data_IF_397990003226
#
_entry.id   IF_397990003226
#
_cell.length_a   1.000
_cell.length_b   1.000
_cell.length_c   1.000
_cell.angle_alpha   90.00
_cell.angle_beta   90.00
_cell.angle_gamma   90.00
#
_symmetry.space_group_name_H-M   'P 1'
#
loop_
_entity.id
_entity.type
_entity.pdbx_description
1 polymer ?
#
# COMPACT_ATOMS: atom_id res chain seq x y z
N UNK A 1 -6.87 0.65 -16.73
CA UNK A 1 -6.89 0.88 -15.05
C UNK A 1 -6.55 2.17 -14.66
N UNK A 2 -7.12 2.78 -14.26
CA UNK A 2 -7.02 4.34 -13.97
C UNK A 2 -5.71 4.74 -13.03
N UNK A 3 -4.29 4.96 -12.57
CA UNK A 3 -3.56 4.89 -12.00
C UNK A 3 -4.09 5.85 -10.69
N UNK A 4 -4.64 6.94 -11.12
CA UNK A 4 -5.02 8.17 -9.55
C UNK A 4 -6.02 7.12 -8.54
N UNK A 5 -7.24 6.88 -9.59
CA UNK A 5 -7.64 5.70 -8.48
C UNK A 5 -7.34 4.55 -7.55
N UNK A 6 -6.11 3.79 -8.74
CA UNK A 6 -5.65 2.79 -7.78
C UNK A 6 -4.91 3.53 -6.55
N UNK A 7 -3.95 4.51 -6.90
CA UNK A 7 -3.23 5.27 -6.37
C UNK A 7 -4.37 5.78 -4.92
N UNK A 8 -5.60 6.20 -4.79
CA UNK A 8 -6.46 6.66 -3.85
C UNK A 8 -6.68 5.57 -2.80
N UNK A 9 -7.61 4.30 -3.84
CA UNK A 9 -7.71 3.71 -2.71
C UNK A 9 -6.64 2.83 -1.72
N UNK A 10 -5.38 2.57 -1.98
CA UNK A 10 -4.10 2.47 -1.42
C UNK A 10 -4.57 3.33 -0.17
N UNK A 11 -3.77 4.86 -1.02
CA UNK A 11 -3.82 5.91 0.15
C UNK A 11 -5.11 5.85 1.64
N UNK A 12 -6.54 5.55 1.05
CA UNK A 12 -7.64 4.99 1.54
C UNK A 12 -7.11 4.10 2.96
N UNK A 13 -6.28 3.11 2.46
CA UNK A 13 -6.70 1.89 3.23
C UNK A 13 -5.26 2.01 4.07
N UNK A 14 -4.35 2.45 4.06
CA UNK A 14 -3.14 2.91 4.35
C UNK A 14 -3.27 3.91 5.47
N UNK A 15 -4.46 5.14 5.18
CA UNK A 15 -4.71 5.89 5.80
C UNK A 15 -5.21 5.43 7.50
N UNK A 16 -6.35 4.77 7.23
CA UNK A 16 -7.66 3.90 7.59
C UNK A 16 -6.41 2.80 8.28
N UNK A 17 -5.41 2.15 8.07
CA UNK A 17 -4.66 1.32 9.00
C UNK A 17 -3.83 2.07 9.76
N UNK A 18 -2.95 3.64 9.30
CA UNK A 18 -2.18 3.87 10.18
C UNK A 18 -3.18 5.02 11.00
N UNK A 19 -4.16 5.29 11.37
CA UNK A 19 -4.83 5.84 12.00
C UNK A 19 -6.19 4.86 13.15
N UNK A 20 -5.71 3.57 12.57
CA UNK A 20 -6.71 2.71 13.14
C UNK A 20 -6.24 2.43 14.82
N UNK A 21 -7.15 2.36 15.50
CA UNK A 21 -6.76 1.80 16.71
C UNK A 21 -5.64 0.64 17.00
N UNK A 22 -4.63 0.69 17.97
CA UNK A 22 -3.35 -0.49 17.57
C UNK A 22 -4.01 -1.44 18.15
N UNK A 23 -4.99 -1.79 18.76
CA UNK A 23 -5.47 -3.20 19.48
C UNK A 23 -6.80 -3.91 18.56
N UNK A 24 -7.05 -2.50 17.36
CA UNK A 24 -8.12 -3.57 16.60
C UNK A 24 -7.82 -2.67 15.23
N UNK A 25 -8.04 -3.35 14.32
CA UNK A 25 -7.94 -3.66 12.52
C UNK A 25 -9.08 -3.33 11.83
N UNK A 26 -10.27 -3.54 12.63
CA UNK A 26 -11.67 -3.60 12.06
C UNK A 26 -12.02 -2.71 10.91
N UNK A 27 -11.55 -1.60 11.04
CA UNK A 27 -11.75 -0.46 10.38
C UNK A 27 -10.85 -0.24 8.55
N UNK A 28 -9.63 -0.51 8.93
CA UNK A 28 -8.88 -0.60 8.22
C UNK A 28 -9.13 -2.19 7.36
N UNK A 29 -9.48 -2.94 7.89
CA UNK A 29 -10.04 -4.29 7.31
C UNK A 29 -11.19 -4.35 6.16
N UNK A 30 -12.25 -3.69 6.90
CA UNK A 30 -13.70 -3.47 6.33
C UNK A 30 -13.16 -2.61 4.71
N UNK A 31 -11.98 -1.61 5.17
CA UNK A 31 -11.67 -0.79 3.91
C UNK A 31 -10.82 -1.38 2.64
N UNK A 32 -10.29 -2.64 3.31
CA UNK A 32 -9.46 -3.36 2.32
C UNK A 32 -10.28 -4.55 1.70
N UNK A 33 -11.39 -4.37 2.32
CA UNK A 33 -12.72 -5.71 2.26
C UNK A 33 -13.64 -4.97 0.75
N UNK A 34 -13.82 -3.77 0.78
CA UNK A 34 -14.23 -2.90 0.57
C UNK A 34 -13.99 -2.61 -0.72
N UNK A 35 -12.81 -3.18 -1.21
CA UNK A 35 -11.89 -2.74 -2.57
C UNK A 35 -11.52 -4.08 -3.01
N UNK A 36 -11.16 -4.96 -2.46
CA UNK A 36 -10.66 -6.23 -2.70
C UNK A 36 -11.77 -7.22 -3.70
N UNK A 37 -13.18 -6.67 -2.84
CA UNK A 37 -14.44 -7.63 -2.81
C UNK A 37 -15.08 -6.79 -4.71
N UNK A 38 -14.62 -6.08 -5.16
CA UNK A 38 -15.24 -5.17 -6.39
C UNK A 38 -14.51 -6.05 -7.48
N UNK A 39 -15.95 -6.56 -8.54
CA UNK A 39 -15.77 -7.46 -9.49
C UNK A 39 -15.47 -7.09 -10.62
N UNK A 40 -14.50 -8.00 -11.85
CA UNK A 40 -13.82 -7.55 -12.95
C UNK A 40 -14.59 -6.01 -13.23
N UNK A 41 -13.72 -5.14 -13.81
CA UNK A 41 -14.42 -4.02 -14.54
C UNK A 41 -14.73 -4.64 -16.32
N UNK A 42 -14.79 -3.53 -17.32
CA UNK A 42 -15.08 -3.65 -18.33
C UNK A 42 -13.40 -4.46 -19.64
N UNK A 43 -12.75 -3.89 -18.66
CA UNK A 43 -10.96 -4.64 -19.27
C UNK A 43 -10.70 -5.99 -18.81
N UNK A 44 -11.75 -6.74 -17.64
CA UNK A 44 -11.43 -7.54 -16.76
C UNK A 44 -10.37 -7.17 -15.65
N UNK A 45 -10.14 -6.04 -14.75
CA UNK A 45 -9.50 -5.83 -14.10
C UNK A 45 -10.60 -5.52 -12.89
N UNK A 46 -9.88 -6.82 -11.66
CA UNK A 46 -10.79 -6.89 -10.24
C UNK A 46 -10.32 -6.18 -9.84
N UNK A 47 -11.03 -5.58 -8.45
CA UNK A 47 -10.48 -5.07 -7.51
C UNK A 47 -9.74 -5.10 -6.48
N UNK A 48 -9.27 -6.85 -6.42
CA UNK A 48 -7.92 -6.77 -5.78
C UNK A 48 -6.85 -6.15 -6.49
N UNK A 49 -6.64 -6.96 -7.90
CA UNK A 49 -5.65 -6.15 -8.93
C UNK A 49 -5.02 -4.67 -8.94
N UNK A 50 -6.50 -3.82 -8.75
CA UNK A 50 -6.78 -2.33 -8.96
C UNK A 50 -5.78 -1.80 -7.40
N UNK A 51 -6.04 -2.58 -6.40
CA UNK A 51 -5.59 -2.25 -4.98
C UNK A 51 -4.33 -2.81 -4.80
N UNK A 52 -4.00 -3.64 -5.34
CA UNK A 52 -2.25 -4.19 -5.62
C UNK A 52 -1.33 -3.52 -5.98
N UNK A 53 -1.83 -2.88 -7.25
CA UNK A 53 -0.93 -1.76 -8.31
C UNK A 53 -1.25 -0.46 -7.20
N UNK A 54 -2.73 -0.40 -6.73
CA UNK A 54 -1.94 1.34 -5.61
C UNK A 54 -1.20 1.04 -4.76
N UNK A 55 -1.15 0.01 -4.11
CA UNK A 55 -0.66 -0.25 -2.99
C UNK A 55 1.25 -0.61 -3.43
N UNK A 56 1.67 -0.79 -4.58
CA UNK A 56 2.68 -0.52 -5.11
C UNK A 56 2.94 0.84 -5.52
N UNK A 57 2.54 1.83 -6.10
CA UNK A 57 2.65 2.78 -6.18
C UNK A 57 2.71 3.51 -4.98
N UNK A 58 2.30 3.13 -4.39
CA UNK A 58 1.92 4.52 -2.42
C UNK A 58 3.50 4.06 -2.20
N UNK A 59 4.13 2.62 -2.21
CA UNK A 59 5.04 2.02 -1.50
C UNK A 59 6.25 2.87 -2.51
N UNK A 60 6.15 2.92 -3.45
CA UNK A 60 7.40 3.71 -4.30
C UNK A 60 7.23 4.97 -4.32
N UNK A 61 6.05 5.86 -3.75
CA UNK A 61 6.14 6.64 -3.75
C UNK A 61 6.70 7.32 -2.15
N UNK A 62 6.67 6.46 -0.92
CA UNK A 62 6.77 6.72 0.17
C UNK A 62 8.52 6.45 0.60
N UNK A 63 9.34 5.87 -0.78
CA UNK A 63 10.66 5.04 -0.74
C UNK A 63 11.17 6.73 -1.22
N UNK A 64 10.49 6.60 -2.40
CA UNK A 64 11.16 8.86 -3.01
C UNK A 64 11.16 9.29 -1.82
N UNK A 65 10.13 9.37 -0.98
CA UNK A 65 10.14 10.73 0.05
C UNK A 65 11.23 10.23 1.72
N UNK A 66 11.43 8.95 2.09
CA UNK A 66 12.29 8.70 2.55
C UNK A 66 13.71 8.44 2.03
N UNK A 67 13.76 8.18 0.78
CA UNK A 67 15.08 8.76 0.19
C UNK A 67 15.77 10.32 0.40
N UNK A 68 14.58 11.21 0.23
CA UNK A 68 14.86 12.53 0.38
C UNK A 68 15.04 12.65 1.16
N UNK A 69 14.36 12.35 2.85
CA UNK A 69 14.22 12.92 3.92
C UNK A 69 15.59 12.14 4.95
N UNK A 70 16.22 10.73 4.50
CA UNK A 70 17.30 10.06 4.94
C UNK A 70 18.46 10.15 4.20
N UNK A 71 18.81 10.45 2.82
CA UNK A 71 20.05 10.72 1.81
C UNK A 71 20.53 9.50 1.47
N UNK A 72 19.59 7.99 1.91
CA UNK A 72 19.75 6.92 1.59
C UNK A 72 18.69 6.01 0.64
N UNK A 73 19.83 5.22 -0.41
CA UNK A 73 18.98 4.87 -1.58
C UNK A 73 17.67 4.29 -1.20
N UNK A 74 16.73 3.95 -2.18
CA UNK A 74 15.51 2.75 -1.51
C UNK A 74 15.96 1.91 -1.89
N UNK A 75 17.10 1.29 -2.47
CA UNK A 75 17.90 0.40 -2.58
C UNK A 75 18.60 -0.32 -1.05
N UNK A 76 18.45 0.87 -0.61
CA UNK A 76 19.33 0.20 0.72
C UNK A 76 18.39 0.35 1.96
N UNK A 77 17.11 0.81 1.63
CA UNK A 77 16.18 0.81 2.71
C UNK A 77 15.49 -0.60 2.34
N UNK A 78 15.11 -0.99 1.35
CA UNK A 78 14.89 -2.15 1.02
C UNK A 78 15.84 -3.49 1.89
N UNK A 79 16.84 -3.04 1.50
CA UNK A 79 18.39 -4.12 2.08
C UNK A 79 18.18 -4.19 3.40
N UNK A 80 18.10 -3.08 4.00
CA UNK A 80 17.92 -2.71 5.38
C UNK A 80 16.89 -3.31 6.14
N UNK A 81 15.86 -3.27 5.22
CA UNK A 81 14.51 -4.11 5.99
C UNK A 81 14.67 -5.71 5.61
N UNK A 82 15.04 -6.06 4.54
CA UNK A 82 15.58 -7.62 4.56
C UNK A 82 16.35 -8.05 5.42
N UNK A 83 17.38 -7.47 5.74
CA UNK A 83 18.22 -7.67 6.54
C UNK A 83 18.17 -8.17 7.83
N UNK A 84 17.10 -6.96 8.52
CA UNK A 84 16.30 -7.35 9.79
C UNK A 84 15.38 -8.09 10.18
N UNK A 85 14.64 -8.38 8.67
CA UNK A 85 13.15 -9.52 8.97
C UNK A 85 13.44 -10.82 9.11
N UNK A 86 15.06 -10.90 8.75
CA UNK A 86 15.68 -12.27 8.53
C UNK A 86 16.14 -12.84 9.98
N UNK A 87 16.71 -12.11 10.80
CA UNK A 87 17.25 -11.87 12.31
C UNK A 87 16.22 -12.07 13.61
N UNK A 88 14.53 -12.24 12.68
CA UNK A 88 13.60 -12.58 13.56
C UNK A 88 13.51 -14.00 13.82
#
# INVERSE_FOLDING_TARGET
MDPNDTLRRAIDVMTAWATDNPDDTSFSGDRFMEYVSEGPDENGVDGEMKLMVGLQNLAGQLLVRLEQETGRSMQWHLQDIARKSLQQ
#
